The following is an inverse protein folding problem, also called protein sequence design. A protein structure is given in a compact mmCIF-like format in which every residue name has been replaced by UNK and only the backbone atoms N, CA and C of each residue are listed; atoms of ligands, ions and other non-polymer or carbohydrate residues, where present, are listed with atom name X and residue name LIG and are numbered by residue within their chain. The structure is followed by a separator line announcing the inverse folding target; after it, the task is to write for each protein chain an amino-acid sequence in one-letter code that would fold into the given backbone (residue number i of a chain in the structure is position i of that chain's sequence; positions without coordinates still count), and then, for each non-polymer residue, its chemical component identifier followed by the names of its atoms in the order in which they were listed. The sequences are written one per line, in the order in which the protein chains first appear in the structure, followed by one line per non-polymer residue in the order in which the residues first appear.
data_IF_315671919362
#
_entry.id   IF_315671919362
#
_cell.length_a   1.000
_cell.length_b   1.000
_cell.length_c   1.000
_cell.angle_alpha   90.00
_cell.angle_beta   90.00
_cell.angle_gamma   90.00
#
_symmetry.space_group_name_H-M   'P 1'
#
loop_
_entity.id
_entity.type
_entity.pdbx_description
1 polymer ?
#
# COMPACT_ATOMS: atom_id res chain seq x y z
N UNK A 1 -19.95 14.44 -7.10
CA UNK A 1 -18.60 13.46 -7.32
C UNK A 1 -18.22 12.32 -6.24
N UNK A 2 -18.17 11.38 -7.05
CA UNK A 2 -17.21 10.34 -5.69
C UNK A 2 -15.85 10.52 -5.28
N UNK A 3 -15.40 10.73 -4.04
CA UNK A 3 -14.10 10.31 -3.32
C UNK A 3 -13.09 9.53 -3.80
N UNK A 4 -13.48 8.40 -4.45
CA UNK A 4 -12.74 7.42 -4.94
C UNK A 4 -13.15 6.88 -6.66
N UNK A 5 -11.83 7.21 -7.18
CA UNK A 5 -12.49 7.16 -8.30
C UNK A 5 -11.46 5.74 -8.79
N UNK A 6 -11.93 4.41 -9.71
CA UNK A 6 -11.79 3.26 -9.90
C UNK A 6 -12.01 2.97 -11.27
N UNK A 7 -10.52 2.94 -11.67
CA UNK A 7 -9.90 2.40 -13.37
C UNK A 7 -9.58 1.27 -13.38
N UNK A 8 -10.01 0.58 -14.80
CA UNK A 8 -9.64 -1.10 -14.88
C UNK A 8 -8.64 -1.03 -15.90
N UNK A 9 -6.98 -1.28 -15.84
CA UNK A 9 -6.21 -1.56 -16.67
C UNK A 9 -5.65 -3.03 -16.99
N UNK A 10 -6.32 -3.33 -17.33
CA UNK A 10 -6.77 -5.33 -18.04
C UNK A 10 -6.64 -5.55 -16.39
N UNK A 11 -5.31 -6.45 -15.55
CA UNK A 11 -5.56 -6.80 -14.48
C UNK A 11 -5.46 -6.41 -13.31
N UNK A 12 -4.92 -4.91 -13.74
CA UNK A 12 -4.96 -3.80 -12.66
C UNK A 12 -5.89 -2.77 -12.11
N UNK A 13 -6.41 -2.58 -11.20
CA UNK A 13 -7.53 -1.82 -10.93
C UNK A 13 -6.92 -0.58 -10.10
N UNK A 14 -6.93 0.36 -10.42
CA UNK A 14 -6.85 1.26 -10.02
C UNK A 14 -7.65 2.66 -9.13
N UNK A 15 -7.28 2.72 -7.93
CA UNK A 15 -8.07 3.40 -6.66
C UNK A 15 -7.03 4.76 -7.00
N UNK A 16 -7.84 5.76 -7.54
CA UNK A 16 -7.56 7.20 -7.57
C UNK A 16 -8.45 7.82 -6.04
N UNK A 17 -7.44 8.76 -5.32
CA UNK A 17 -7.99 9.70 -4.22
C UNK A 17 -8.59 10.49 -4.45
N UNK A 18 -10.00 11.11 -5.03
CA UNK A 18 -10.52 12.22 -5.64
C UNK A 18 -11.29 13.15 -4.29
N UNK A 19 -10.80 13.91 -3.69
CA UNK A 19 -10.86 14.69 -2.44
C UNK A 19 -10.05 15.96 -2.77
N UNK A 20 -10.11 16.76 -3.82
CA UNK A 20 -8.99 17.84 -4.30
C UNK A 20 -9.14 18.75 -3.13
N UNK A 21 -10.66 19.60 -3.30
CA UNK A 21 -10.59 20.39 -2.06
C UNK A 21 -10.50 20.27 -0.71
N UNK A 22 -9.97 19.16 -0.37
CA UNK A 22 -9.77 18.46 0.94
C UNK A 22 -8.34 17.95 0.90
N UNK A 23 -7.54 18.24 0.07
CA UNK A 23 -5.91 17.81 -0.62
C UNK A 23 -6.67 16.16 -0.43
N UNK A 24 -6.95 15.28 -0.37
CA UNK A 24 -7.06 14.09 -0.53
C UNK A 24 -7.20 13.44 0.99
N UNK A 25 -7.61 14.87 2.23
CA UNK A 25 -7.88 14.21 3.30
C UNK A 25 -8.87 12.98 3.68
N UNK A 26 -7.58 11.39 4.39
CA UNK A 26 -8.47 10.26 4.76
C UNK A 26 -10.17 10.80 5.44
N UNK A 27 -11.54 11.21 5.08
CA UNK A 27 -12.56 10.99 6.01
C UNK A 27 -12.91 9.81 5.92
N UNK A 28 -14.11 9.19 6.84
CA UNK A 28 -14.42 7.65 6.96
C UNK A 28 -15.04 7.25 5.58
N UNK A 29 -15.75 8.14 5.09
CA UNK A 29 -16.35 7.78 4.15
C UNK A 29 -15.48 7.18 2.87
N UNK A 30 -14.24 8.16 2.45
CA UNK A 30 -13.19 7.89 1.48
C UNK A 30 -12.37 6.53 1.77
N UNK A 31 -11.95 6.33 3.06
CA UNK A 31 -11.55 4.87 4.24
C UNK A 31 -12.59 3.80 3.92
N UNK A 32 -14.34 4.01 3.97
CA UNK A 32 -14.81 2.96 3.62
C UNK A 32 -14.98 2.75 2.28
N UNK A 33 -14.93 3.68 1.31
CA UNK A 33 -14.77 3.40 -0.38
C UNK A 33 -13.89 2.12 -0.75
N UNK A 34 -12.50 2.43 0.00
CA UNK A 34 -11.13 1.96 -0.26
C UNK A 34 -11.59 0.75 0.14
N UNK A 35 -11.56 0.45 1.73
CA UNK A 35 -11.72 -1.02 2.21
C UNK A 35 -12.93 -1.78 1.41
N UNK A 36 -14.10 -1.62 0.97
CA UNK A 36 -15.00 -2.19 0.04
C UNK A 36 -14.11 -2.63 -1.48
N UNK A 37 -13.74 -1.82 -2.16
CA UNK A 37 -12.94 -1.15 -3.14
C UNK A 37 -12.54 -2.72 -3.79
N UNK A 38 -11.12 -2.96 -2.33
CA UNK A 38 -10.05 -3.19 -1.98
C UNK A 38 -10.51 -5.22 -1.77
N UNK A 39 -11.77 -5.15 -0.96
CA UNK A 39 -12.64 -6.86 -0.53
C UNK A 39 -13.18 -6.97 -1.84
N UNK A 40 -14.25 -6.57 -2.83
CA UNK A 40 -14.32 -6.62 -3.90
C UNK A 40 -13.24 -6.93 -4.97
N UNK A 41 -12.42 -6.51 -4.98
CA UNK A 41 -10.83 -6.67 -5.90
C UNK A 41 -9.90 -8.01 -5.24
N UNK A 42 -9.97 -8.31 -3.72
CA UNK A 42 -9.59 -9.68 -3.61
C UNK A 42 -10.39 -10.58 -3.87
N UNK A 43 -11.55 -10.67 -4.27
CA UNK A 43 -12.52 -11.88 -4.83
C UNK A 43 -12.84 -12.10 -5.81
N UNK A 44 -12.45 -10.67 -7.05
CA UNK A 44 -12.37 -10.71 -8.52
C UNK A 44 -10.68 -11.83 -8.69
N UNK A 45 -11.23 -12.68 -9.67
CA UNK A 45 -10.11 -12.97 -10.25
C UNK A 45 -9.37 -12.25 -11.59
N UNK A 46 -10.05 -11.80 -11.94
CA UNK A 46 -9.87 -10.92 -13.07
C UNK A 46 -8.67 -9.64 -12.32
N UNK A 47 -9.02 -9.53 -11.52
CA UNK A 47 -7.83 -8.22 -10.63
C UNK A 47 -6.51 -9.26 -10.19
N UNK A 48 -5.23 -8.99 -10.32
CA UNK A 48 -4.07 -9.43 -10.19
C UNK A 48 -3.46 -7.90 -9.13
N UNK A 49 -3.38 -6.62 -9.36
CA UNK A 49 -3.07 -5.82 -8.40
C UNK A 49 -3.46 -4.69 -8.71
N UNK A 50 -3.42 -4.33 -7.38
CA UNK A 50 -4.14 -2.55 -6.80
C UNK A 50 -3.32 -1.80 -7.12
N UNK A 51 -3.58 -0.62 -7.18
CA UNK A 51 -2.75 0.58 -7.15
C UNK A 51 -3.76 1.50 -6.46
N UNK A 52 -3.02 2.55 -5.51
CA UNK A 52 -3.73 3.42 -4.98
C UNK A 52 -2.83 4.87 -5.54
N UNK A 53 -3.30 5.86 -6.03
CA UNK A 53 -2.86 7.04 -6.54
C UNK A 53 -3.74 8.37 -5.70
N UNK A 54 -3.18 9.29 -5.85
CA UNK A 54 -3.59 10.59 -6.08
C UNK A 54 -3.84 11.73 -6.65
N UNK A 55 -3.61 12.75 -6.66
CA UNK A 55 -3.49 14.04 -7.97
C UNK A 55 -2.35 14.58 -7.91
N UNK A 56 -0.94 15.19 -8.51
CA UNK A 56 -0.41 15.62 -8.63
C UNK A 56 0.69 16.56 -7.87
N UNK A 57 -0.52 16.72 -6.78
CA UNK A 57 -0.01 17.79 -5.57
C UNK A 57 -0.22 17.10 -4.64
N UNK A 58 -1.35 16.12 -4.26
CA UNK A 58 -1.53 15.01 -2.57
C UNK A 58 -1.82 14.26 -3.42
N UNK A 59 -1.08 13.49 -2.70
CA UNK A 59 -1.10 11.79 -2.31
C UNK A 59 -2.49 11.83 -1.62
N UNK A 60 -2.16 12.18 -0.21
CA UNK A 60 -2.90 12.30 0.94
C UNK A 60 -2.46 13.04 1.91
N UNK A 61 -3.32 14.05 2.20
CA UNK A 61 -2.72 15.44 3.19
C UNK A 61 -2.55 14.99 4.53
N UNK A 62 -3.27 13.81 5.01
CA UNK A 62 -3.59 12.92 5.94
C UNK A 62 -5.36 12.54 6.44
N UNK A 63 -5.14 12.52 7.85
CA UNK A 63 -6.94 12.36 8.71
C UNK A 63 -7.68 13.89 8.03
N UNK A 64 -9.00 13.47 7.89
CA UNK A 64 -9.26 14.88 8.20
C UNK A 64 -10.09 15.24 9.63
N UNK A 65 -9.25 16.39 9.87
CA UNK A 65 -8.99 16.91 11.31
C UNK A 65 -10.93 17.95 11.51
N UNK A 66 -11.47 17.78 10.33
CA UNK A 66 -12.72 18.23 10.64
C UNK A 66 -13.94 17.06 11.22
N UNK A 67 -13.63 15.82 10.88
CA UNK A 67 -14.17 14.52 11.73
C UNK A 67 -13.52 13.93 12.65
N UNK A 68 -12.58 14.61 13.88
CA UNK A 68 -11.50 14.53 14.98
C UNK A 68 -11.63 15.79 15.64
N UNK A 69 -11.72 16.69 15.15
CA UNK A 69 -12.06 18.20 16.31
C UNK A 69 -13.03 17.97 17.71
N UNK A 70 -14.27 17.28 17.27
CA UNK A 70 -15.04 17.54 18.20
C UNK A 70 -15.40 16.28 19.04
N UNK A 71 -14.20 15.48 18.77
CA UNK A 71 -14.42 13.88 19.05
C UNK A 71 -13.87 14.05 20.73
N UNK A 72 -14.53 13.17 21.85
CA UNK A 72 -13.89 13.15 23.37
C UNK A 72 -13.62 11.63 23.18
N UNK A 73 -12.93 11.13 24.23
CA UNK A 73 -12.28 9.95 24.23
C UNK A 73 -13.33 8.49 24.05
N UNK A 74 -14.85 9.00 24.17
CA UNK A 74 -15.51 7.76 24.55
C UNK A 74 -16.28 7.71 22.61
N UNK A 75 -16.00 8.89 21.97
CA UNK A 75 -16.40 8.44 20.59
C UNK A 75 -15.12 8.57 19.99
N UNK A 76 -14.05 8.82 20.35
CA UNK A 76 -12.64 8.37 19.98
C UNK A 76 -12.24 6.30 19.95
N UNK A 77 -13.25 6.10 20.92
CA UNK A 77 -12.87 4.89 20.87
C UNK A 77 -13.63 3.87 20.02
N UNK A 78 -14.94 4.78 19.97
CA UNK A 78 -16.31 3.81 19.24
C UNK A 78 -16.17 3.97 17.68
N UNK A 79 -14.58 4.37 17.23
CA UNK A 79 -14.58 4.98 16.03
C UNK A 79 -14.13 3.93 15.50
N UNK A 80 -15.02 4.07 13.86
CA UNK A 80 -15.05 3.15 12.84
C UNK A 80 -13.33 3.20 12.38
N UNK A 81 -12.88 4.08 12.27
CA UNK A 81 -11.77 4.13 11.60
C UNK A 81 -10.47 3.09 11.72
N UNK A 82 -10.05 2.83 12.88
CA UNK A 82 -9.39 1.65 12.75
C UNK A 82 -9.63 0.32 12.44
N UNK A 83 -11.26 -0.12 12.44
CA UNK A 83 -11.55 -1.47 11.77
C UNK A 83 -11.59 -1.33 10.48
N UNK A 84 -11.40 0.22 9.47
CA UNK A 84 -11.45 0.21 8.30
C UNK A 84 -9.60 0.09 7.85
N UNK A 85 -9.32 0.81 8.82
CA UNK A 85 -7.55 0.31 8.32
C UNK A 85 -6.88 -1.67 8.50
N UNK A 86 -7.72 -2.11 9.16
CA UNK A 86 -7.49 -3.37 9.41
C UNK A 86 -8.21 -3.97 8.26
N UNK A 87 -9.37 -3.64 7.47
CA UNK A 87 -9.82 -4.04 6.43
C UNK A 87 -9.26 -4.09 4.78
N UNK A 88 -8.62 -2.83 4.67
CA UNK A 88 -7.78 -2.17 3.95
C UNK A 88 -6.35 -3.12 4.13
N UNK A 89 -5.60 -3.20 5.39
CA UNK A 89 -4.51 -4.02 5.35
C UNK A 89 -4.48 -5.57 4.92
N UNK A 90 -6.46 -6.19 5.52
CA UNK A 90 -6.22 -7.64 4.61
C UNK A 90 -5.85 -8.01 3.56
N UNK A 91 -6.07 -7.13 2.67
CA UNK A 91 -6.02 -7.16 1.22
C UNK A 91 -4.60 -8.25 0.77
N UNK A 92 -5.17 -8.85 -0.06
CA UNK A 92 -4.36 -10.47 -0.07
C UNK A 92 -3.50 -10.11 -1.29
N UNK A 93 -4.04 -9.40 -2.17
CA UNK A 93 -3.09 -9.26 -3.19
C UNK A 93 -1.79 -7.86 -3.41
N UNK A 94 -0.97 -8.02 -4.08
CA UNK A 94 -0.09 -6.87 -4.28
C UNK A 94 -0.95 -5.56 -3.99
N UNK A 95 -0.34 -4.46 -3.44
CA UNK A 95 -1.05 -3.20 -3.95
C UNK A 95 0.50 -2.41 -3.74
N UNK A 96 -0.16 -0.92 -4.07
CA UNK A 96 1.02 -0.30 -4.67
C UNK A 96 0.62 1.14 -4.57
N UNK A 97 1.32 2.14 -4.03
CA UNK A 97 1.24 3.27 -3.71
C UNK A 97 1.95 4.34 -4.84
N UNK A 98 0.73 5.21 -5.86
CA UNK A 98 1.49 5.76 -6.34
C UNK A 98 1.44 6.70 -6.03
N UNK A 99 2.85 7.96 -5.57
CA UNK A 99 2.97 8.91 -4.47
C UNK A 99 3.18 10.40 -5.37
N UNK A 100 2.60 10.98 -5.63
CA UNK A 100 2.96 12.35 -6.11
C UNK A 100 2.89 13.61 -4.67
N UNK A 101 3.59 14.41 -4.99
CA UNK A 101 3.23 15.40 -3.67
C UNK A 101 3.32 15.12 -2.00
N UNK A 102 1.86 15.57 -1.73
CA UNK A 102 2.74 15.45 -0.35
C UNK A 102 1.29 14.26 0.53
N UNK A 103 2.16 13.00 1.10
CA UNK A 103 1.97 12.08 1.21
C UNK A 103 2.21 12.33 3.21
N UNK A 104 1.22 12.82 3.61
CA UNK A 104 1.20 13.14 5.10
C UNK A 104 0.68 12.43 6.10
N UNK A 105 0.72 12.27 7.51
CA UNK A 105 0.07 11.58 8.76
C UNK A 105 -0.75 10.22 8.02
N UNK A 106 -1.93 10.06 8.44
CA UNK A 106 -2.61 8.96 7.87
C UNK A 106 -2.85 8.83 6.47
N UNK A 107 -2.09 9.61 5.20
CA UNK A 107 -1.88 9.29 3.62
C UNK A 107 -0.77 8.70 3.75
N UNK A 108 0.53 9.01 4.78
CA UNK A 108 1.92 8.42 4.74
C UNK A 108 1.07 6.64 5.27
N UNK A 109 0.82 6.69 6.25
CA UNK A 109 0.50 5.65 6.67
C UNK A 109 0.16 4.56 5.92
N UNK A 110 -1.15 5.08 4.90
CA UNK A 110 -2.23 4.66 3.46
C UNK A 110 -0.54 3.97 2.68
N UNK A 111 0.53 4.57 2.25
CA UNK A 111 1.46 4.37 1.64
C UNK A 111 1.95 3.69 2.27
N UNK A 112 2.66 3.60 3.46
CA UNK A 112 3.20 2.84 4.39
C UNK A 112 2.30 1.36 4.45
N UNK A 113 1.21 1.25 4.59
CA UNK A 113 0.35 -0.03 4.26
C UNK A 113 0.48 -0.58 3.08
N UNK A 114 0.96 0.12 2.16
CA UNK A 114 0.96 -0.54 0.41
C UNK A 114 2.19 -1.45 0.23
N UNK A 115 2.18 -2.76 -0.77
CA UNK A 115 3.66 -3.12 -0.12
C UNK A 115 4.85 -3.08 -1.23
N UNK A 116 4.50 -1.98 -2.05
CA UNK A 116 5.20 -1.19 -2.86
C UNK A 116 4.96 0.21 -3.10
N UNK A 117 6.36 1.06 -3.12
CA UNK A 117 5.97 2.83 -2.78
C UNK A 117 6.93 2.99 -4.26
N UNK A 118 5.89 3.79 -5.62
CA UNK A 118 6.64 4.10 -6.33
C UNK A 118 6.10 5.53 -6.37
N UNK A 119 7.13 6.61 -6.65
CA UNK A 119 7.23 7.96 -6.37
C UNK A 119 7.37 9.05 -7.33
N UNK A 120 7.00 10.13 -7.42
CA UNK A 120 7.82 11.18 -7.90
C UNK A 120 8.60 12.23 -7.30
N UNK A 121 9.22 12.56 -8.28
CA UNK A 121 10.15 13.33 -7.73
C UNK A 121 10.18 14.57 -6.88
N UNK A 122 8.52 15.05 -7.01
CA UNK A 122 8.04 15.84 -5.91
C UNK A 122 7.29 15.61 -4.60
N UNK A 123 7.63 14.16 -4.86
CA UNK A 123 7.23 13.24 -3.29
C UNK A 123 7.50 13.81 -2.08
N UNK A 124 6.62 14.01 -0.97
CA UNK A 124 6.59 14.09 0.33
C UNK A 124 5.95 13.44 1.23
N UNK A 125 6.96 12.76 2.56
CA UNK A 125 6.51 11.93 3.13
C UNK A 125 6.66 12.32 4.77
N UNK A 126 5.95 12.33 5.46
CA UNK A 126 5.71 12.96 7.16
C UNK A 126 4.41 12.40 7.65
N UNK A 127 5.12 12.01 8.85
CA UNK A 127 3.87 11.54 10.11
C UNK A 127 4.12 12.99 11.05
N UNK A 128 3.47 14.31 10.65
CA UNK A 128 3.76 15.35 11.40
C UNK A 128 2.57 15.63 12.89
N UNK A 129 1.94 14.55 13.27
CA UNK A 129 0.83 14.16 14.40
C UNK A 129 1.41 14.63 15.49
N UNK A 130 2.71 15.03 15.64
CA UNK A 130 2.52 15.68 16.67
C UNK A 130 3.09 17.11 16.92
N UNK A 131 2.37 17.70 15.96
CA UNK A 131 2.73 19.02 16.28
C UNK A 131 0.87 19.57 16.54
N UNK A 132 0.06 18.83 16.62
CA UNK A 132 -1.42 18.94 16.41
C UNK A 132 -1.64 17.99 18.57
N UNK A 133 -0.03 17.34 19.28
CA UNK A 133 -0.25 16.68 20.28
C UNK A 133 -1.15 15.55 20.23
N UNK A 134 -1.05 14.86 18.84
CA UNK A 134 -1.16 13.59 19.28
C UNK A 134 -0.02 12.52 18.66
N UNK A 135 -0.15 11.59 18.18
CA UNK A 135 0.68 10.81 17.34
C UNK A 135 0.32 9.81 16.07
N UNK A 136 0.81 8.84 15.26
CA UNK A 136 0.51 8.43 14.02
C UNK A 136 -0.35 7.46 14.76
N UNK A 137 -1.89 6.73 14.05
CA UNK A 137 -2.74 6.00 14.84
C UNK A 137 -3.09 4.79 13.96
N UNK A 138 -2.40 5.06 12.74
CA UNK A 138 -3.37 3.75 11.54
C UNK A 138 -2.13 3.02 11.14
N UNK A 139 -0.78 3.30 12.41
CA UNK A 139 0.59 2.07 12.14
C UNK A 139 1.65 2.97 11.78
N UNK A 140 1.67 4.03 11.59
CA UNK A 140 2.46 5.28 10.86
C UNK A 140 4.30 4.71 12.02
N UNK A 141 3.96 4.89 13.45
CA UNK A 141 5.04 4.53 14.07
C UNK A 141 5.74 3.20 13.77
N UNK A 142 4.75 2.17 13.58
CA UNK A 142 5.27 0.50 13.24
C UNK A 142 5.71 0.50 12.34
N UNK A 143 5.02 0.75 11.12
CA UNK A 143 5.81 0.25 9.76
C UNK A 143 6.62 1.02 9.27
N UNK A 144 6.56 2.70 9.51
CA UNK A 144 8.36 3.81 9.07
C UNK A 144 9.09 3.31 9.38
N UNK A 145 9.19 2.67 11.36
CA UNK A 145 10.38 2.10 11.60
C UNK A 145 11.16 0.78 10.94
N UNK A 146 10.50 0.17 10.65
CA UNK A 146 10.53 -1.14 10.06
C UNK A 146 11.22 -0.78 8.43
N UNK A 147 10.74 -0.21 8.08
CA UNK A 147 11.06 0.34 6.60
C UNK A 147 12.14 1.39 6.48
N UNK A 148 12.43 2.15 7.50
CA UNK A 148 13.56 3.20 7.49
C UNK A 148 14.41 3.06 8.49
N UNK A 149 14.28 2.23 9.41
CA UNK A 149 15.14 2.45 10.42
C UNK A 149 14.93 3.80 12.04
N UNK A 150 15.43 3.15 12.72
CA UNK A 150 14.80 3.75 14.19
C UNK A 150 15.35 5.46 14.07
N UNK A 151 16.52 5.62 13.36
CA UNK A 151 17.10 7.20 13.69
C UNK A 151 16.07 8.15 12.47
N UNK A 152 15.84 7.76 11.39
CA UNK A 152 14.99 8.77 10.44
C UNK A 152 13.59 8.53 10.76
N UNK A 153 13.06 7.35 11.50
CA UNK A 153 11.82 7.11 11.50
C UNK A 153 11.50 8.27 13.12
N UNK A 154 12.31 8.07 14.12
CA UNK A 154 12.56 8.73 15.28
C UNK A 154 12.14 10.03 14.81
N UNK A 155 13.27 10.89 14.21
CA UNK A 155 13.71 11.97 13.60
C UNK A 155 12.13 12.62 12.84
N UNK A 156 11.58 11.63 12.03
CA UNK A 156 10.41 12.11 11.98
C UNK A 156 8.94 12.28 12.31
N UNK A 157 9.00 11.07 13.38
CA UNK A 157 8.15 10.95 14.03
C UNK A 157 7.64 12.01 14.86
N UNK A 158 9.00 12.43 15.85
CA UNK A 158 9.47 13.50 17.22
C UNK A 158 9.10 14.74 16.57
N UNK A 159 9.76 15.16 15.14
CA UNK A 159 10.20 16.57 14.99
C UNK A 159 8.91 16.61 14.25
N UNK A 160 8.31 15.68 13.16
CA UNK A 160 7.14 16.12 12.43
C UNK A 160 7.81 16.82 11.10
N UNK A 161 8.83 16.47 11.05
CA UNK A 161 9.69 16.91 10.09
C UNK A 161 9.01 16.18 9.08
N UNK A 162 8.63 16.15 7.46
CA UNK A 162 8.95 15.39 5.88
C UNK A 162 9.96 15.24 5.10
N UNK A 163 10.50 13.89 4.89
CA UNK A 163 11.60 14.14 4.04
C UNK A 163 11.11 13.81 2.30
N UNK A 164 11.86 14.40 1.48
CA UNK A 164 11.48 14.46 0.01
C UNK A 164 11.81 12.54 -0.60
N UNK A 165 11.49 12.76 -1.56
CA UNK A 165 11.46 11.62 -2.54
C UNK A 165 12.87 10.80 -2.41
N UNK A 166 14.10 11.45 -2.58
CA UNK A 166 15.72 10.44 -3.05
C UNK A 166 15.93 10.48 -1.30
N UNK A 167 15.43 10.74 -0.53
CA UNK A 167 15.88 10.52 0.99
C UNK A 167 14.76 9.49 1.71
N UNK A 168 13.71 9.27 0.87
CA UNK A 168 12.96 8.16 1.53
C UNK A 168 13.10 6.78 -0.05
N UNK A 169 13.73 7.06 -0.98
CA UNK A 169 14.10 6.01 -1.36
C UNK A 169 15.58 5.40 -1.11
N UNK A 170 16.68 6.31 -0.50
CA UNK A 170 17.70 6.13 0.18
C UNK A 170 17.70 5.20 1.27
N UNK A 171 16.52 5.60 1.88
CA UNK A 171 16.25 5.14 3.44
C UNK A 171 15.68 3.87 2.88
N UNK A 172 15.03 3.21 1.71
CA UNK A 172 14.27 2.01 1.89
C UNK A 172 13.19 2.19 1.79
N UNK A 173 12.46 3.03 2.28
CA UNK A 173 11.23 3.84 1.94
C UNK A 173 10.25 3.16 0.43
N UNK A 174 10.90 3.87 -0.64
CA UNK A 174 10.38 4.33 -1.65
C UNK A 174 11.25 3.06 -2.67
N UNK A 175 10.15 2.45 -3.58
CA UNK A 175 11.45 1.50 -4.87
C UNK A 175 11.88 2.40 -5.87
N UNK A 176 10.90 3.18 -6.06
CA UNK A 176 11.28 4.09 -7.48
C UNK A 176 10.80 4.96 -7.64
N UNK A 177 11.50 6.05 -8.28
CA UNK A 177 11.48 7.61 -8.37
C UNK A 177 11.19 7.68 -9.52
N UNK A 178 10.39 8.60 -9.88
CA UNK A 178 10.26 9.01 -11.94
C UNK A 178 9.69 10.52 -11.62
N UNK A 179 9.72 11.27 -13.20
CA UNK A 179 9.30 12.50 -13.18
C UNK A 179 7.87 12.64 -12.55
N UNK A 180 7.17 13.40 -11.82
CA UNK A 180 6.04 13.47 -11.41
C UNK A 180 4.48 13.00 -12.20
N UNK A 181 5.03 13.91 -13.47
CA UNK A 181 4.12 13.20 -14.57
C UNK A 181 3.47 11.98 -14.83
N UNK A 182 5.01 11.28 -15.29
CA UNK A 182 4.78 9.83 -14.80
C UNK A 182 4.63 9.04 -13.97
N UNK A 183 4.73 9.14 -13.13
CA UNK A 183 4.93 8.49 -11.54
C UNK A 183 3.49 7.23 -11.76
N UNK A 184 2.91 7.19 -12.53
CA UNK A 184 0.94 7.04 -12.68
C UNK A 184 1.21 6.12 -13.58
N UNK A 185 2.02 6.13 -14.61
CA UNK A 185 2.22 5.46 -15.61
C UNK A 185 3.06 4.05 -15.38
N UNK A 186 3.96 4.71 -14.44
CA UNK A 186 5.32 3.83 -14.24
C UNK A 186 4.86 2.51 -13.30
N UNK A 187 4.04 3.19 -12.46
CA UNK A 187 3.26 2.86 -11.01
C UNK A 187 2.02 1.61 -11.82
N UNK A 188 1.08 1.56 -12.93
CA UNK A 188 0.24 0.48 -13.76
C UNK A 188 1.09 0.07 -14.75
N UNK A 189 2.55 0.40 -15.30
CA UNK A 189 3.62 -0.43 -15.86
C UNK A 189 4.05 -1.34 -14.98
N UNK A 190 4.51 -1.13 -13.59
CA UNK A 190 5.42 -2.11 -12.64
C UNK A 190 3.55 -3.49 -12.15
N UNK A 191 2.99 -2.37 -11.97
CA UNK A 191 1.46 -3.27 -11.41
C UNK A 191 1.49 -4.61 -12.77
N UNK A 192 0.83 -4.25 -13.92
CA UNK A 192 1.11 -4.79 -15.20
C UNK A 192 2.11 -5.90 -15.03
N UNK A 193 2.95 -5.79 -14.73
CA UNK A 193 4.52 -6.98 -14.82
C UNK A 193 4.37 -7.46 -13.67
N UNK A 194 3.85 -7.41 -12.67
CA UNK A 194 3.85 -8.06 -11.14
C UNK A 194 2.06 -9.37 -11.69
N UNK A 195 0.90 -8.60 -12.27
CA UNK A 195 -0.39 -9.42 -12.31
C UNK A 195 -0.05 -10.31 -13.75
N UNK A 196 1.40 -10.25 -14.67
CA UNK A 196 1.53 -11.65 -15.24
C UNK A 196 2.06 -12.86 -14.75
N UNK A 197 2.06 -12.79 -13.33
CA UNK A 197 2.52 -13.58 -12.35
C UNK A 197 1.29 -14.52 -11.49
N UNK A 198 1.67 -15.72 -11.34
CA UNK A 198 0.70 -16.43 -10.56
C UNK A 198 -0.12 -15.99 -9.56
N UNK A 199 -1.19 -15.81 -9.65
CA UNK A 199 -2.14 -15.03 -8.24
C UNK A 199 -1.71 -16.12 -6.74
N UNK A 200 -1.48 -17.23 -7.14
CA UNK A 200 -1.25 -18.15 -5.96
C UNK A 200 0.34 -17.52 -5.40
N UNK A 201 1.28 -17.37 -6.38
CA UNK A 201 1.94 -17.48 -5.78
C UNK A 201 2.64 -16.14 -5.25
N UNK A 202 2.08 -15.07 -5.96
CA UNK A 202 1.97 -13.40 -5.60
C UNK A 202 1.10 -13.37 -3.97
N UNK A 203 -0.08 -14.21 -4.21
CA UNK A 203 -0.48 -13.72 -2.26
C UNK A 203 0.22 -14.86 -1.14
N UNK A 204 0.69 -15.82 -1.85
CA UNK A 204 2.27 -16.64 -0.59
C UNK A 204 3.16 -15.83 -0.60
N UNK A 205 3.97 -15.17 -1.76
CA UNK A 205 5.03 -13.98 -1.83
C UNK A 205 4.84 -12.85 -0.51
N UNK A 206 3.67 -12.47 -1.11
CA UNK A 206 3.27 -11.08 0.21
C UNK A 206 3.00 -11.33 1.92
N UNK A 207 2.13 -12.89 1.67
CA UNK A 207 2.02 -12.94 2.80
C UNK A 207 2.99 -13.74 3.63
N UNK A 208 4.62 -14.23 3.16
CA UNK A 208 5.44 -14.49 3.55
C UNK A 208 6.41 -13.19 3.93
N UNK A 209 6.21 -12.42 3.09
CA UNK A 209 7.19 -11.34 3.20
C UNK A 209 6.59 -9.87 4.30
N UNK A 210 5.41 -10.03 4.30
CA UNK A 210 4.68 -9.55 5.59
C UNK A 210 4.81 -10.22 6.52
N UNK A 211 5.00 -11.71 6.96
CA UNK A 211 5.23 -12.41 8.55
C UNK A 211 6.67 -12.26 8.62
N UNK A 212 7.68 -11.74 7.78
CA UNK A 212 8.95 -11.87 7.85
C UNK A 212 8.89 -10.29 8.92
N UNK A 213 8.23 -9.19 9.17
CA UNK A 213 8.18 -8.22 10.14
C UNK A 213 7.26 -8.72 11.28
N UNK A 214 6.85 -10.01 11.69
CA UNK A 214 6.10 -10.36 12.73
C UNK A 214 7.04 -11.08 13.52
N UNK A 215 7.93 -12.40 13.04
CA UNK A 215 8.07 -13.23 13.48
C UNK A 215 9.55 -13.26 13.46
N UNK A 216 10.16 -14.26 14.58
CA UNK A 216 11.39 -14.47 14.05
C UNK A 216 12.06 -15.21 13.11
N UNK A 217 13.02 -15.41 12.41
CA UNK A 217 13.56 -15.75 10.90
C UNK A 217 13.09 -17.41 11.56
N UNK A 218 13.61 -17.97 12.52
CA UNK A 218 12.94 -19.51 12.22
C UNK A 218 11.93 -19.81 11.95
N UNK A 219 11.09 -18.55 12.61
CA UNK A 219 9.54 -19.16 12.37
C UNK A 219 8.54 -18.72 11.23
N UNK A 220 9.71 -18.00 10.54
CA UNK A 220 9.38 -17.08 9.19
C UNK A 220 9.97 -18.45 7.95
N UNK A 221 10.68 -19.02 8.20
CA UNK A 221 11.85 -19.67 7.39
C UNK A 221 10.48 -21.09 7.20
N UNK A 222 10.17 -21.54 8.39
CA UNK A 222 9.12 -22.09 8.56
C UNK A 222 8.04 -22.00 7.61
N UNK A 223 7.23 -21.20 7.94
CA UNK A 223 6.18 -20.45 7.22
C UNK A 223 6.29 -20.45 5.57
N UNK A 224 7.47 -19.94 5.15
CA UNK A 224 7.69 -19.62 4.02
C UNK A 224 8.16 -21.18 3.47
N UNK A 225 8.90 -22.26 3.96
CA UNK A 225 8.77 -23.63 3.55
C UNK A 225 7.15 -24.23 3.20
N UNK A 226 6.40 -24.26 4.04
CA UNK A 226 5.18 -24.42 4.15
C UNK A 226 4.61 -24.06 2.71
N UNK A 227 4.73 -22.64 2.68
CA UNK A 227 3.88 -22.24 1.26
C UNK A 227 4.72 -22.34 0.25
N UNK A 228 5.95 -22.64 -0.03
CA UNK A 228 6.42 -23.63 -1.08
C UNK A 228 5.92 -24.72 -1.14
N UNK A 229 6.13 -24.93 -0.37
CA UNK A 229 5.05 -26.89 -0.16
C UNK A 229 3.52 -26.62 -0.84
N UNK A 230 2.81 -25.82 -0.94
CA UNK A 230 1.40 -25.60 -0.81
C UNK A 230 1.74 -25.33 -2.35
N UNK A 231 2.55 -24.75 -2.91
CA UNK A 231 2.58 -23.87 -4.37
C UNK A 231 2.97 -25.36 -5.24
N UNK A 232 4.17 -26.12 -4.58
CA UNK A 232 4.31 -26.62 -5.64
C UNK A 232 3.27 -27.84 -6.37
N UNK A 233 2.29 -28.37 -5.98
CA UNK A 233 1.12 -29.07 -6.13
C UNK A 233 0.42 -27.80 -6.90
N UNK A 234 0.30 -26.52 -7.17
CA UNK A 234 -0.29 -26.16 -8.38
C UNK A 234 -0.37 -26.35 -9.56
N UNK A 235 -1.63 -26.27 -10.73
CA UNK A 235 -1.47 -26.05 -12.17
C UNK A 235 -0.52 -24.73 -12.42
N UNK A 236 -0.52 -23.61 -11.87
CA UNK A 236 0.52 -22.53 -12.33
C UNK A 236 2.14 -22.43 -12.08
N UNK A 237 2.28 -23.71 -11.33
CA UNK A 237 3.60 -24.21 -10.96
C UNK A 237 4.46 -25.08 -12.62
N UNK A 238 3.03 -25.81 -12.43
CA UNK A 238 3.41 -26.70 -13.65
C UNK A 238 3.83 -26.01 -14.99
N UNK A 239 2.57 -25.20 -15.52
CA UNK A 239 2.57 -24.48 -16.52
C UNK A 239 3.48 -23.35 -16.86
N UNK A 240 4.33 -22.47 -15.81
CA UNK A 240 5.43 -21.95 -15.35
C UNK A 240 6.71 -22.83 -15.73
N UNK A 241 7.18 -23.74 -14.94
CA UNK A 241 8.15 -24.71 -15.52
C UNK A 241 8.31 -24.93 -17.01
N UNK A 242 6.69 -25.54 -17.58
CA UNK A 242 6.92 -26.19 -18.81
C UNK A 242 6.80 -25.02 -19.63
N UNK A 243 6.38 -23.46 -19.56
CA UNK A 243 6.45 -22.47 -20.71
C UNK A 243 7.95 -22.11 -20.24
N UNK A 244 8.65 -21.89 -19.17
CA UNK A 244 10.05 -21.55 -19.00
C UNK A 244 11.24 -23.01 -20.04
N UNK A 245 10.87 -23.91 -20.17
CA UNK A 245 11.47 -24.89 -21.08
C UNK A 245 11.09 -25.03 -22.14
N UNK A 246 10.21 -24.92 -22.75
CA UNK A 246 9.29 -24.22 -23.77
C UNK A 246 9.95 -23.13 -24.29
N UNK A 247 10.30 -22.10 -23.75
CA UNK A 247 10.33 -20.68 -24.03
C UNK A 247 9.10 -19.50 -24.76
N UNK A 248 8.56 -19.84 -24.02
CA UNK A 248 7.35 -19.31 -24.25
C UNK A 248 6.33 -18.49 -23.26
N UNK A 249 5.63 -17.39 -23.40
CA UNK A 249 4.84 -16.96 -22.01
C UNK A 249 4.15 -18.10 -20.90
N UNK A 250 4.38 -17.73 -20.19
CA UNK A 250 3.22 -18.65 -19.43
C UNK A 250 1.42 -18.12 -18.75
N UNK A 251 0.40 -18.89 -18.77
CA UNK A 251 -0.80 -18.45 -19.04
C UNK A 251 -1.39 -19.00 -17.58
N UNK A 252 -1.24 -18.16 -16.13
CA UNK A 252 -1.44 -18.94 -15.30
C UNK A 252 -3.14 -18.22 -15.00
N UNK A 253 -3.42 -19.11 -14.39
CA UNK A 253 -4.97 -19.84 -13.91
C UNK A 253 -5.45 -19.59 -12.75
N UNK A 254 -4.39 -19.65 -11.44
CA UNK A 254 -4.63 -19.26 -10.35
C UNK A 254 -5.29 -20.84 -9.29
N UNK A 255 -4.70 -21.62 -10.01
CA UNK A 255 -5.26 -23.23 -9.34
C UNK A 255 -3.84 -23.86 -9.69
#
# INVERSE_FOLDING_TARGET
MSDLLIHRHGRVLQLTLNRPQARNALNKALLTQIAEALEVAATDDSVGVCVISGNPRFFAAGADLNEMAEKDLPATLDDIRPRLWTRIDAFTKPLIASVNGYALGAGCELALLCDLIVAGDNARFGLPEITLGIMPGAGGTQRLIRSVGKALASRMVLSGESIDARQAQQAGLVSDIHPAALTDEYALKLAATIARHSPLALRAAKQSLRLSQEVSLQAGLQQERQLFSLLSATEDRREGIDAFLQKRTPEFKGR
#
